data_IF_012626974765
#
_entry.id   IF_012626974765
#
_cell.length_a   1.000
_cell.length_b   1.000
_cell.length_c   1.000
_cell.angle_alpha   90.00
_cell.angle_beta   90.00
_cell.angle_gamma   90.00
#
_symmetry.space_group_name_H-M   'P 1'
#
loop_
_entity.id
_entity.type
_entity.pdbx_description
1 polymer ?
#
# COMPACT_ATOMS: atom_id res chain seq x y z
N UNK A 1 7.20 -6.23 -25.85
CA UNK A 1 6.90 -5.06 -25.25
C UNK A 1 5.09 -5.74 -24.97
N UNK A 2 4.30 -6.09 -26.13
CA UNK A 2 3.05 -6.46 -25.72
C UNK A 2 2.57 -7.49 -24.49
N UNK A 3 3.83 -8.57 -24.40
CA UNK A 3 3.42 -9.05 -22.76
C UNK A 3 3.79 -7.98 -21.34
N UNK A 4 4.65 -7.53 -21.74
CA UNK A 4 4.42 -6.42 -20.49
C UNK A 4 3.64 -5.10 -20.26
N UNK A 5 3.29 -5.08 -21.46
CA UNK A 5 2.05 -3.83 -21.14
C UNK A 5 0.54 -5.06 -20.81
N UNK A 6 0.40 -5.65 -21.41
CA UNK A 6 -1.00 -7.14 -21.01
C UNK A 6 -0.90 -7.53 -19.77
N UNK A 7 0.23 -7.76 -18.95
CA UNK A 7 0.90 -7.77 -17.47
C UNK A 7 0.23 -6.87 -16.53
N UNK A 8 0.81 -6.01 -17.30
CA UNK A 8 0.78 -4.52 -16.42
C UNK A 8 -0.83 -3.82 -16.31
N UNK A 9 -1.44 -4.18 -17.72
CA UNK A 9 -3.06 -3.83 -17.45
C UNK A 9 -3.85 -4.85 -16.69
N UNK A 10 -3.50 -5.96 -16.85
CA UNK A 10 -4.05 -6.97 -15.88
C UNK A 10 -4.09 -7.03 -14.47
N UNK A 11 -2.72 -6.63 -13.91
CA UNK A 11 -2.20 -6.14 -12.78
C UNK A 11 -3.43 -4.89 -12.15
N UNK A 12 -3.20 -3.69 -13.03
CA UNK A 12 -4.37 -3.04 -12.67
C UNK A 12 -5.45 -3.27 -12.31
N UNK A 13 -6.18 -4.24 -13.61
CA UNK A 13 -7.59 -4.27 -13.44
C UNK A 13 -7.85 -4.97 -12.25
N UNK A 14 -7.06 -5.81 -11.66
CA UNK A 14 -7.01 -6.84 -10.47
C UNK A 14 -7.01 -5.79 -9.31
N UNK A 15 -6.28 -4.97 -9.03
CA UNK A 15 -6.59 -4.12 -8.22
C UNK A 15 -7.85 -3.60 -7.98
N UNK A 16 -8.11 -2.79 -9.29
CA UNK A 16 -9.62 -2.04 -8.97
C UNK A 16 -10.29 -2.68 -8.81
N UNK A 17 -10.44 -4.24 -8.95
CA UNK A 17 -11.67 -4.85 -8.26
C UNK A 17 -11.61 -4.71 -7.11
N UNK A 18 -10.30 -5.35 -6.43
CA UNK A 18 -9.83 -5.44 -4.98
C UNK A 18 -9.80 -3.85 -4.62
N UNK A 19 -9.84 -2.54 -5.07
CA UNK A 19 -9.71 -1.32 -4.73
C UNK A 19 -11.32 -1.59 -4.33
N UNK A 20 -12.74 -1.79 -5.22
CA UNK A 20 -13.83 -1.55 -5.24
C UNK A 20 -14.37 -2.67 -4.28
N UNK A 21 -13.99 -3.57 -3.82
CA UNK A 21 -14.14 -4.57 -2.77
C UNK A 21 -14.02 -3.38 -1.63
N UNK A 22 -13.07 -2.75 -1.37
CA UNK A 22 -12.58 -1.27 -0.39
C UNK A 22 -13.23 -0.17 -0.37
N UNK A 23 -13.88 0.20 -1.66
CA UNK A 23 -14.67 1.05 -1.61
C UNK A 23 -15.88 1.13 -2.07
N UNK A 24 -16.92 0.26 -2.36
CA UNK A 24 -18.01 -0.17 -2.98
C UNK A 24 -18.69 0.92 -3.67
N UNK A 25 -18.88 1.17 -4.69
CA UNK A 25 -19.37 2.16 -5.19
C UNK A 25 -20.20 1.63 -7.07
N UNK A 26 -21.21 2.71 -7.41
CA UNK A 26 -21.70 1.94 -8.81
C UNK A 26 -22.34 1.13 -8.88
N UNK A 27 -23.93 1.32 -7.64
CA UNK A 27 -24.74 -0.04 -7.81
C UNK A 27 -25.71 0.72 -6.51
N UNK A 28 -27.06 0.25 -6.90
CA UNK A 28 -27.87 1.00 -5.81
C UNK A 28 -28.21 -0.78 -5.34
N UNK A 29 -28.66 -0.71 -3.71
CA UNK A 29 -29.03 -1.79 -2.72
C UNK A 29 -30.42 -1.01 -2.66
N UNK A 30 -31.58 -2.26 -3.55
CA UNK A 30 -32.79 -1.87 -2.89
C UNK A 30 -33.73 -3.29 -2.74
N UNK A 31 -34.56 -3.69 -2.09
CA UNK A 31 -35.09 -4.88 -1.83
C UNK A 31 -34.38 -5.88 -1.71
N UNK A 32 -33.39 -5.79 -1.37
CA UNK A 32 -32.70 -7.17 -0.75
C UNK A 32 -31.48 -7.41 -2.06
N UNK A 33 -31.40 -6.69 -2.88
CA UNK A 33 -30.70 -7.01 -4.50
C UNK A 33 -30.01 -5.91 -4.69
N UNK A 34 -29.20 -5.94 -5.44
CA UNK A 34 -27.89 -4.79 -5.49
C UNK A 34 -28.85 -4.97 -7.55
N UNK A 35 -28.70 -3.70 -7.94
CA UNK A 35 -29.49 -3.14 -9.15
C UNK A 35 -28.83 -1.65 -9.21
N UNK A 36 -29.27 -1.25 -10.87
CA UNK A 36 -28.72 0.08 -11.77
C UNK A 36 -26.93 -0.19 -11.27
N UNK A 37 -26.61 -1.17 -11.72
CA UNK A 37 -24.99 -1.72 -11.84
C UNK A 37 -24.08 -0.62 -12.92
N UNK A 38 -23.34 0.39 -12.51
CA UNK A 38 -22.52 1.29 -12.98
C UNK A 38 -21.04 0.79 -13.37
N UNK A 39 -20.44 0.00 -14.40
CA UNK A 39 -19.06 -0.63 -14.22
C UNK A 39 -18.06 0.23 -13.84
N UNK A 40 -18.12 1.50 -14.65
CA UNK A 40 -17.34 2.38 -15.01
C UNK A 40 -16.66 3.52 -13.78
N UNK A 41 -18.25 3.48 -13.08
CA UNK A 41 -18.40 3.99 -11.61
C UNK A 41 -17.94 3.14 -10.82
N UNK A 42 -17.72 1.80 -10.89
CA UNK A 42 -16.96 0.99 -9.97
C UNK A 42 -15.87 0.81 -10.01
N UNK A 43 -15.21 0.70 -11.06
CA UNK A 43 -13.83 0.75 -11.30
C UNK A 43 -13.47 2.13 -11.02
N UNK A 44 -13.92 3.52 -11.28
CA UNK A 44 -13.43 4.70 -10.58
C UNK A 44 -13.86 4.97 -9.44
N UNK A 45 -14.00 3.86 -8.82
CA UNK A 45 -13.94 4.12 -7.05
C UNK A 45 -12.82 4.76 -6.50
N UNK A 46 -13.05 5.69 -5.78
CA UNK A 46 -12.17 6.28 -4.45
C UNK A 46 -10.79 5.61 -3.93
N UNK A 47 -10.69 4.21 -4.27
CA UNK A 47 -9.46 3.73 -3.57
C UNK A 47 -8.71 3.26 -5.04
N UNK A 48 -9.47 3.19 -6.21
CA UNK A 48 -8.82 2.65 -7.30
C UNK A 48 -6.98 3.50 -7.76
N UNK A 49 -7.21 4.36 -7.57
CA UNK A 49 -5.75 5.13 -8.30
C UNK A 49 -5.01 4.70 -6.84
N UNK A 50 -5.23 5.04 -5.91
CA UNK A 50 -3.91 5.04 -4.72
C UNK A 50 -3.15 3.91 -4.64
N UNK A 51 -4.81 2.25 -4.76
CA UNK A 51 -4.29 1.16 -4.29
C UNK A 51 -3.24 0.66 -5.87
N UNK A 52 -3.64 0.91 -6.84
CA UNK A 52 -3.09 0.67 -8.47
C UNK A 52 -2.05 1.58 -8.23
N UNK A 53 -1.66 2.57 -8.14
CA UNK A 53 -0.25 3.18 -8.45
C UNK A 53 0.44 2.43 -7.32
N UNK A 54 0.35 2.62 -6.09
CA UNK A 54 0.95 1.72 -4.87
C UNK A 54 1.88 0.39 -5.03
N UNK A 55 0.32 -0.91 -5.80
CA UNK A 55 0.93 -1.52 -6.03
C UNK A 55 1.89 -2.11 -7.28
N UNK A 56 2.02 -0.95 -8.34
CA UNK A 56 2.37 -1.37 -9.73
C UNK A 56 3.69 -0.76 -9.50
N UNK A 57 3.86 0.32 -8.31
CA UNK A 57 5.37 0.51 -8.45
C UNK A 57 6.20 -0.40 -7.36
N UNK A 58 4.98 -1.10 -6.58
CA UNK A 58 5.61 -2.39 -5.70
C UNK A 58 6.14 -3.98 -6.14
N UNK A 59 5.04 -4.00 -7.28
CA UNK A 59 5.96 -5.01 -8.09
C UNK A 59 6.94 -4.64 -8.78
N UNK A 60 7.04 -3.88 -9.29
CA UNK A 60 8.32 -3.64 -10.40
C UNK A 60 9.55 -3.25 -9.47
N UNK A 61 9.16 -2.92 -8.51
CA UNK A 61 10.55 -2.61 -7.03
C UNK A 61 10.99 -4.32 -6.91
N UNK A 62 9.75 -4.76 -6.37
CA UNK A 62 10.11 -6.36 -5.90
C UNK A 62 11.17 -7.17 -7.27
N UNK A 63 10.39 -7.40 -8.66
CA UNK A 63 11.11 -7.90 -9.72
C UNK A 63 12.28 -7.24 -10.04
N UNK A 64 12.05 -6.10 -9.76
CA UNK A 64 13.71 -5.26 -10.69
C UNK A 64 14.60 -5.99 -9.74
N UNK A 65 14.65 -5.26 -8.10
CA UNK A 65 15.32 -5.46 -6.98
C UNK A 65 15.96 -6.99 -6.82
N UNK A 66 14.99 -8.35 -7.11
CA UNK A 66 14.73 -9.04 -7.27
C UNK A 66 15.94 -10.08 -8.23
N UNK A 67 15.67 -9.36 -9.28
CA UNK A 67 16.49 -9.90 -10.22
C UNK A 67 17.96 -9.02 -10.60
N UNK A 68 18.04 -7.96 -9.91
CA UNK A 68 19.54 -7.42 -9.34
C UNK A 68 20.09 -7.94 -8.55
N UNK A 69 19.34 -8.32 -7.50
CA UNK A 69 20.19 -9.38 -6.04
C UNK A 69 20.48 -10.65 -6.84
N UNK A 70 19.63 -11.28 -7.30
CA UNK A 70 20.35 -12.46 -7.86
C UNK A 70 21.34 -12.32 -8.74
N UNK A 71 21.75 -11.24 -10.01
CA UNK A 71 22.51 -10.97 -10.95
C UNK A 71 23.63 -10.37 -10.05
N UNK A 72 23.47 -9.65 -8.93
CA UNK A 72 24.60 -9.30 -7.89
C UNK A 72 25.20 -10.55 -7.44
N UNK A 73 24.54 -11.45 -6.92
CA UNK A 73 25.32 -12.55 -6.26
C UNK A 73 26.14 -13.24 -7.39
N UNK A 74 25.40 -13.73 -8.38
CA UNK A 74 26.42 -14.03 -9.30
C UNK A 74 27.50 -13.30 -9.89
N UNK A 75 27.42 -11.70 -9.79
CA UNK A 75 28.73 -11.38 -10.19
C UNK A 75 29.74 -11.42 -9.08
N UNK A 76 29.54 -11.68 -7.79
CA UNK A 76 30.38 -11.68 -6.48
C UNK A 76 31.04 -13.29 -6.77
N UNK A 77 30.15 -14.43 -7.38
CA UNK A 77 31.33 -15.65 -8.04
C UNK A 77 31.93 -15.40 -8.93
N UNK A 78 31.75 -14.41 -10.17
CA UNK A 78 32.35 -13.79 -11.53
C UNK A 78 32.30 -13.07 -11.85
N UNK A 79 33.39 -11.99 -11.43
CA UNK A 79 33.37 -10.86 -11.51
C UNK A 79 33.37 -10.10 -12.69
N UNK A 80 33.60 -10.83 -13.68
CA UNK A 80 34.06 -10.71 -15.25
C UNK A 80 32.94 -11.01 -16.33
N UNK A 81 31.48 -11.35 -15.58
CA UNK A 81 30.00 -12.11 -16.49
C UNK A 81 29.68 -10.84 -16.84
N UNK A 82 30.14 -10.04 -18.11
CA UNK A 82 29.28 -8.69 -19.15
C UNK A 82 27.74 -9.44 -18.75
N UNK A 83 26.91 -10.70 -19.11
CA UNK A 83 26.00 -11.22 -18.80
C UNK A 83 25.18 -10.37 -17.34
N UNK A 84 25.88 -10.95 -16.41
CA UNK A 84 24.97 -10.74 -15.04
C UNK A 84 25.21 -9.27 -14.85
N UNK A 85 26.42 -8.08 -15.65
CA UNK A 85 26.52 -6.78 -15.38
C UNK A 85 25.58 -6.19 -16.12
N UNK A 86 25.11 -6.59 -17.32
CA UNK A 86 23.96 -6.41 -18.36
C UNK A 86 22.90 -6.26 -17.48
N UNK A 87 22.30 -7.60 -16.38
CA UNK A 87 21.15 -7.88 -16.24
C UNK A 87 20.71 -7.26 -15.19
N UNK A 88 22.10 -7.22 -14.33
CA UNK A 88 22.13 -6.29 -12.93
C UNK A 88 21.58 -4.75 -13.29
N UNK A 89 22.19 -4.44 -14.46
CA UNK A 89 22.04 -2.81 -14.56
C UNK A 89 20.69 -2.69 -15.19
N UNK A 90 20.00 -3.52 -15.85
CA UNK A 90 18.19 -3.84 -16.28
C UNK A 90 17.71 -3.48 -15.11
N UNK A 91 17.81 -4.59 -14.39
CA UNK A 91 17.35 -4.82 -12.98
C UNK A 91 17.30 -3.57 -12.28
N UNK A 92 18.18 -2.82 -11.90
CA UNK A 92 18.36 -1.95 -11.13
C UNK A 92 17.78 -0.28 -11.94
N UNK A 93 17.95 -0.51 -13.37
CA UNK A 93 17.06 0.76 -13.61
C UNK A 93 15.37 0.71 -13.74
N UNK A 94 14.86 -0.54 -13.98
CA UNK A 94 13.67 -0.71 -13.39
C UNK A 94 13.27 -0.35 -12.12
N UNK A 95 13.93 -1.35 -10.92
CA UNK A 95 13.87 -1.20 -9.39
C UNK A 95 13.95 -0.15 -8.84
N UNK A 96 14.97 0.36 -9.05
CA UNK A 96 15.73 1.79 -8.15
C UNK A 96 14.60 2.80 -8.53
N UNK A 97 13.96 3.51 -9.46
CA UNK A 97 13.47 4.33 -9.58
C UNK A 97 11.54 4.10 -8.83
N UNK A 98 11.34 2.49 -8.80
CA UNK A 98 9.98 2.16 -8.15
C UNK A 98 10.36 2.41 -6.80
N UNK A 99 11.17 1.76 -6.32
CA UNK A 99 11.84 1.96 -5.02
C UNK A 99 11.49 3.36 -4.54
N UNK A 100 12.30 4.32 -4.97
CA UNK A 100 11.96 5.73 -4.80
C UNK A 100 11.13 6.02 -4.88
N UNK A 101 9.97 6.06 -5.67
CA UNK A 101 8.59 6.22 -5.29
C UNK A 101 8.08 5.93 -4.64
N UNK A 102 8.00 4.51 -4.57
CA UNK A 102 7.18 3.61 -3.54
C UNK A 102 7.06 4.37 -2.19
N UNK A 103 7.72 5.12 -1.14
CA UNK A 103 7.36 5.70 0.09
C UNK A 103 6.06 6.76 -0.41
N UNK A 104 6.49 7.76 -1.26
CA UNK A 104 5.57 8.29 -1.89
C UNK A 104 3.73 8.25 -2.38
N UNK A 105 4.29 6.92 -2.77
CA UNK A 105 2.94 6.16 -2.95
C UNK A 105 1.85 5.75 -1.90
N UNK A 106 2.91 5.22 -1.10
CA UNK A 106 2.44 4.62 0.56
C UNK A 106 2.00 5.77 0.63
N UNK A 107 2.40 6.97 1.27
CA UNK A 107 1.55 8.21 1.62
C UNK A 107 0.06 8.68 1.32
N UNK A 108 0.47 8.66 0.18
CA UNK A 108 -0.90 8.51 -0.75
C UNK A 108 -2.06 7.89 -0.39
N UNK A 109 -1.48 5.96 -0.49
CA UNK A 109 -2.35 4.95 -0.29
C UNK A 109 -3.03 5.18 1.32
N UNK A 110 -1.87 5.48 2.43
CA UNK A 110 -1.92 5.51 3.81
C UNK A 110 -3.32 6.77 4.28
N UNK A 111 -3.07 7.61 3.42
CA UNK A 111 -3.64 8.82 3.65
C UNK A 111 -5.44 8.27 3.37
N UNK A 112 -5.36 7.29 2.29
CA UNK A 112 -6.82 7.04 1.36
C UNK A 112 -7.10 6.75 2.62
N UNK A 113 -6.35 5.38 3.08
CA UNK A 113 -7.06 4.38 4.00
C UNK A 113 -7.61 5.75 5.04
N UNK A 114 -6.42 6.36 6.02
CA UNK A 114 -7.31 6.97 6.95
C UNK A 114 -8.71 8.08 6.94
N UNK A 115 -8.58 8.30 5.50
CA UNK A 115 -9.98 8.80 5.64
C UNK A 115 -11.57 7.79 5.38
N UNK A 116 -10.92 6.93 5.04
CA UNK A 116 -12.23 5.73 4.33
C UNK A 116 -11.83 4.51 4.86
N UNK A 117 -11.53 4.16 5.50
CA UNK A 117 -10.77 3.13 6.44
C UNK A 117 -10.18 2.61 8.17
N UNK A 118 -10.52 3.98 8.51
CA UNK A 118 -9.82 4.25 9.95
C UNK A 118 -10.13 3.38 10.62
N UNK A 119 -10.29 2.06 10.93
CA UNK A 119 -10.21 0.86 11.69
C UNK A 119 -9.19 -0.03 10.87
N UNK A 120 -8.85 0.32 9.66
CA UNK A 120 -7.80 -0.44 9.11
C UNK A 120 -6.38 0.35 9.87
N UNK A 121 -6.15 1.82 9.97
CA UNK A 121 -5.31 2.76 10.19
C UNK A 121 -5.29 2.49 11.64
N UNK A 122 -6.25 2.00 12.11
CA UNK A 122 -6.15 2.17 13.84
C UNK A 122 -5.43 0.84 13.96
N UNK A 123 -5.48 -0.16 13.74
CA UNK A 123 -5.12 -2.06 13.46
C UNK A 123 -3.80 -1.55 12.92
N UNK A 124 -3.37 -0.80 11.99
CA UNK A 124 -1.67 -0.75 11.60
C UNK A 124 -1.06 0.05 12.26
N UNK A 125 -1.25 0.61 13.21
CA UNK A 125 -0.65 1.37 14.10
C UNK A 125 -0.67 1.57 15.44
N UNK A 126 -1.65 0.04 15.69
CA UNK A 126 -1.88 -0.08 17.09
C UNK A 126 -2.46 0.46 18.60
N UNK A 127 -3.12 1.56 17.49
CA UNK A 127 -4.22 2.48 18.02
C UNK A 127 -5.20 2.45 19.10
N UNK A 128 -5.53 1.88 20.19
CA UNK A 128 -6.67 1.76 20.71
C UNK A 128 -7.56 3.25 20.91
N UNK A 129 -7.49 3.69 21.50
CA UNK A 129 -7.81 4.96 21.87
C UNK A 129 -8.10 6.14 21.05
N UNK A 130 -9.30 6.74 20.42
CA UNK A 130 -9.21 7.77 19.87
C UNK A 130 -8.75 9.40 20.40
N UNK A 131 -7.86 9.56 19.84
CA UNK A 131 -7.06 10.90 20.11
C UNK A 131 -6.80 12.21 19.09
N UNK A 132 -6.66 13.33 19.29
CA UNK A 132 -6.15 14.68 18.57
C UNK A 132 -4.82 13.95 18.46
N UNK A 133 -3.89 14.31 17.74
CA UNK A 133 -2.75 14.43 17.62
C UNK A 133 -2.11 13.06 18.19
N UNK A 134 -2.51 11.93 17.56
CA UNK A 134 -1.85 10.79 17.73
C UNK A 134 -0.51 10.35 17.02
N UNK A 135 -0.30 9.78 18.19
CA UNK A 135 1.07 9.44 17.90
C UNK A 135 1.71 8.75 16.83
N UNK A 136 2.70 8.44 16.20
CA UNK A 136 3.18 7.68 15.37
C UNK A 136 4.27 6.28 15.84
N UNK A 137 3.78 5.03 16.41
CA UNK A 137 4.81 4.24 16.69
C UNK A 137 5.58 3.39 16.14
N UNK A 138 6.87 3.53 15.79
CA UNK A 138 8.30 3.08 15.23
C UNK A 138 8.19 1.39 16.46
N UNK A 139 8.91 0.56 15.68
CA UNK A 139 9.10 -0.19 16.23
C UNK A 139 8.64 -0.72 17.46
N UNK A 140 9.32 -1.47 18.55
CA UNK A 140 9.27 -1.48 20.00
C UNK A 140 8.72 -1.10 20.59
N UNK A 141 8.21 0.21 19.97
CA UNK A 141 7.35 1.77 20.74
C UNK A 141 7.99 2.83 21.01
N UNK A 142 8.50 2.68 19.94
CA UNK A 142 9.15 4.35 19.99
C UNK A 142 7.79 5.52 19.17
N UNK A 143 7.43 6.17 20.17
CA UNK A 143 6.29 7.48 19.67
C UNK A 143 6.88 8.31 19.28
N UNK A 144 6.63 8.86 17.96
CA UNK A 144 6.58 10.13 17.72
C UNK A 144 5.21 10.86 17.74
N UNK A 145 5.25 12.22 18.48
CA UNK A 145 3.85 12.58 18.98
C UNK A 145 3.49 13.33 17.77
N UNK A 146 2.42 13.37 17.21
CA UNK A 146 1.91 14.03 16.29
C UNK A 146 1.97 13.92 14.89
N UNK A 147 2.50 12.56 15.16
CA UNK A 147 3.53 12.42 13.43
C UNK A 147 1.93 11.62 12.68
N UNK A 148 1.23 10.85 13.40
CA UNK A 148 0.37 9.87 12.84
C UNK A 148 -0.68 10.67 12.23
N UNK A 149 -1.22 11.47 13.31
CA UNK A 149 -2.02 13.23 12.76
C UNK A 149 -1.60 13.88 11.55
N UNK A 150 -0.50 14.03 11.56
CA UNK A 150 0.24 14.95 10.54
C UNK A 150 0.76 14.40 9.12
N UNK A 151 0.70 12.90 9.25
CA UNK A 151 0.89 11.87 8.10
C UNK A 151 -0.42 11.56 7.60
N UNK A 152 -1.27 11.16 8.00
CA UNK A 152 -2.59 11.06 7.82
C UNK A 152 -3.78 12.19 7.31
N UNK A 153 -3.63 12.85 7.81
CA UNK A 153 -4.56 14.17 7.81
C UNK A 153 -3.43 15.47 7.60
N UNK A 154 -2.26 15.87 7.32
CA UNK A 154 -1.57 16.64 6.95
C UNK A 154 -2.10 17.82 8.35
N UNK A 155 -2.63 17.67 9.19
CA UNK A 155 -2.82 18.36 10.68
C UNK A 155 -2.31 17.71 11.69
N UNK A 156 -1.78 18.50 12.55
CA UNK A 156 -0.88 17.62 13.20
C UNK A 156 -1.88 17.82 14.93
N UNK A 157 -3.43 18.24 14.75
CA UNK A 157 -4.20 18.22 15.52
C UNK A 157 -5.27 17.41 15.10
N UNK A 158 -5.21 16.73 14.06
CA UNK A 158 -6.61 16.18 13.51
C UNK A 158 -6.51 14.87 14.47
N UNK A 159 -7.64 14.49 14.60
CA UNK A 159 -8.30 13.63 15.65
C UNK A 159 -8.49 12.16 14.62
N UNK A 160 -7.43 11.33 15.09
CA UNK A 160 -7.59 9.21 14.51
C UNK A 160 -8.47 8.87 15.44
N UNK A 161 -9.11 8.23 14.90
CA UNK A 161 -10.48 7.42 15.21
C UNK A 161 -9.06 5.73 15.75
N UNK A 162 -9.46 5.57 17.10
CA UNK A 162 -9.11 4.13 17.44
C UNK A 162 -9.83 3.27 17.15
N UNK A 163 -9.09 1.54 17.57
CA UNK A 163 -9.99 0.71 17.29
C UNK A 163 -11.38 0.44 18.41
N UNK A 164 -11.18 1.04 19.61
CA UNK A 164 -12.34 1.13 20.88
C UNK A 164 -13.80 2.09 20.09
N UNK A 165 -13.61 2.79 19.18
CA UNK A 165 -14.44 3.65 18.92
C UNK A 165 -15.38 2.10 17.74
N UNK A 166 -15.23 1.40 17.67
CA UNK A 166 -15.79 0.72 16.65
C UNK A 166 -16.37 -0.87 17.13
N UNK A 167 -17.16 -1.76 16.94
CA UNK A 167 -17.27 -2.68 17.96
C UNK A 167 -16.41 -4.10 17.75
N UNK A 168 -15.90 -4.48 18.71
CA UNK A 168 -14.88 -5.47 18.26
C UNK A 168 -14.74 -6.54 17.58
N UNK A 169 -15.91 -7.22 17.15
CA UNK A 169 -16.52 -8.02 16.35
C UNK A 169 -15.88 -7.37 14.81
N UNK A 170 -16.03 -5.88 14.30
CA UNK A 170 -15.13 -5.62 13.37
C UNK A 170 -14.07 -5.08 13.03
N UNK A 171 -12.95 -5.53 13.94
CA UNK A 171 -11.73 -5.38 14.03
C UNK A 171 -11.41 -6.75 13.31
N UNK A 172 -10.26 -5.90 12.49
CA UNK A 172 -9.36 -6.91 11.94
C UNK A 172 -8.28 -7.61 13.21
N UNK A 173 -7.80 -8.49 12.47
CA UNK A 173 -6.43 -8.94 12.78
C UNK A 173 -5.27 -8.26 13.75
N UNK A 174 -5.47 -7.56 14.55
CA UNK A 174 -4.64 -6.34 15.02
C UNK A 174 -3.36 -6.48 14.92
N UNK A 175 -2.75 -7.64 15.74
CA UNK A 175 -1.27 -7.72 15.96
C UNK A 175 -0.76 -8.38 14.17
N UNK A 176 -1.23 -8.99 13.27
CA UNK A 176 -1.37 -9.08 11.99
C UNK A 176 -0.79 -8.26 10.93
N UNK A 177 -1.84 -7.31 11.35
CA UNK A 177 -1.93 -5.80 10.58
C UNK A 177 -0.83 -5.13 11.19
N UNK A 178 -0.38 -5.27 12.05
CA UNK A 178 0.56 -4.15 12.59
C UNK A 178 1.88 -4.51 12.21
N UNK A 179 2.53 -6.42 12.62
CA UNK A 179 3.49 -6.48 12.05
C UNK A 179 3.65 -6.46 10.79
N UNK A 180 2.76 -6.80 10.15
CA UNK A 180 3.00 -6.77 8.29
C UNK A 180 3.14 -5.31 7.78
N UNK A 181 2.23 -4.16 8.44
CA UNK A 181 2.57 -2.26 7.73
C UNK A 181 4.32 -2.63 8.69
N UNK A 182 4.83 -2.26 9.33
CA UNK A 182 5.94 -2.35 9.99
C UNK A 182 6.95 -3.07 9.16
N UNK A 183 6.63 -4.23 8.93
CA UNK A 183 7.62 -5.00 7.94
C UNK A 183 7.66 -4.65 7.12
N UNK A 184 6.49 -4.08 6.42
CA UNK A 184 6.56 -3.22 4.83
C UNK A 184 7.02 -1.79 4.53
N UNK A 185 7.13 -0.92 5.40
CA UNK A 185 7.88 0.25 5.72
C UNK A 185 8.90 0.31 6.10
N UNK A 186 9.66 -0.90 7.03
CA UNK A 186 11.12 -0.96 7.30
C UNK A 186 11.56 -1.49 5.84
N UNK A 187 11.05 -2.46 5.16
CA UNK A 187 11.42 -3.01 3.68
C UNK A 187 11.37 -1.97 2.94
N UNK A 188 10.78 -1.21 2.74
CA UNK A 188 10.73 0.15 1.55
C UNK A 188 11.45 1.52 2.12
N UNK A 189 11.85 0.99 3.45
CA UNK A 189 12.89 2.78 3.43
C UNK A 189 14.29 2.47 3.57
#
# INVERSE_FOLDING_TARGET
MLVALSGAASGIFVVIANAWMNTPTGFTFANGAFTGIDPIAAMRTPAALPQTLHMTLAAYAATGLGVAGIHAFLLLKNRTSAFNRAALTIGLLVGAPAAVLQPISGDIAARSVARRQPVKLAAMEELYETRAGAPLTLGPGIEIPYALSLLAFHDPHAVVQGLNAVPRAEWPNVPLVHWSFDIMVSLGT
#
